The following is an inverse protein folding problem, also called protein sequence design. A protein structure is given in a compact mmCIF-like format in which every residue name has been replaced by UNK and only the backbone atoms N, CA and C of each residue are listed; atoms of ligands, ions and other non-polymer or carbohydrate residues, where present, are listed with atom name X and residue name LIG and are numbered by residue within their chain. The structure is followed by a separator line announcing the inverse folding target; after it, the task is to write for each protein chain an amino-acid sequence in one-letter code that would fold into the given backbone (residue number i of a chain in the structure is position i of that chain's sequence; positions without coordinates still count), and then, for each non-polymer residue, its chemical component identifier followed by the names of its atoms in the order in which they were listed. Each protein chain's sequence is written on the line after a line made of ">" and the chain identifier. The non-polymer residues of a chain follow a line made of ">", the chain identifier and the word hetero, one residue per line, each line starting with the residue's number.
data_IF_717200586521
#
_entry.id   IF_717200586521
#
_cell.length_a   1.000
_cell.length_b   1.000
_cell.length_c   1.000
_cell.angle_alpha   90.00
_cell.angle_beta   90.00
_cell.angle_gamma   90.00
#
_symmetry.space_group_name_H-M   'P 1'
#
loop_
_entity.id
_entity.type
_entity.pdbx_description
1 polymer ?
#
# COMPACT_ATOMS: atom_id res chain seq x y z
N UNK A 1 -36.14 11.03 3.14
CA UNK A 1 -36.35 11.07 2.10
C UNK A 1 -37.45 11.62 1.80
N UNK A 2 -38.13 12.91 1.02
CA UNK A 2 -39.09 12.88 0.21
C UNK A 2 -39.72 12.54 -1.28
N UNK A 3 -40.43 11.80 -1.59
CA UNK A 3 -41.04 11.31 -2.71
C UNK A 3 -41.67 12.34 -2.96
N UNK A 4 -42.02 13.08 -4.21
CA UNK A 4 -42.99 14.05 -4.59
C UNK A 4 -43.79 13.11 -5.67
N UNK A 5 -45.10 13.16 -5.29
CA UNK A 5 -45.91 12.56 -5.85
C UNK A 5 -46.31 12.49 -7.21
N UNK A 6 -45.94 13.33 -7.99
CA UNK A 6 -46.17 13.71 -9.45
C UNK A 6 -44.92 13.66 -10.63
N UNK A 7 -43.88 13.34 -9.96
CA UNK A 7 -42.47 13.10 -11.25
C UNK A 7 -41.80 11.97 -10.59
N UNK A 8 -41.69 11.18 -12.61
CA UNK A 8 -40.63 9.93 -11.86
C UNK A 8 -39.33 10.08 -11.24
N UNK A 9 -39.18 11.39 -10.72
CA UNK A 9 -37.87 11.55 -10.04
C UNK A 9 -37.82 11.31 -8.84
N UNK A 10 -36.62 10.46 -8.30
CA UNK A 10 -36.88 10.26 -6.78
C UNK A 10 -35.82 11.67 -6.28
N UNK A 11 -35.77 12.85 -5.60
CA UNK A 11 -35.07 13.51 -5.46
C UNK A 11 -34.63 13.11 -3.48
N UNK A 12 -33.29 12.39 -3.43
CA UNK A 12 -32.75 12.43 -2.06
C UNK A 12 -31.97 13.56 -1.24
N UNK A 13 -32.73 14.20 -0.65
CA UNK A 13 -31.93 15.48 -0.19
C UNK A 13 -31.69 14.78 1.36
N UNK A 14 -30.33 14.74 1.27
CA UNK A 14 -28.68 14.66 2.36
C UNK A 14 -28.68 15.72 3.10
N UNK A 15 -29.06 16.20 4.22
CA UNK A 15 -29.02 17.03 5.11
C UNK A 15 -27.77 16.83 5.54
N UNK A 16 -26.86 17.36 5.31
CA UNK A 16 -25.57 17.35 5.87
C UNK A 16 -25.10 18.02 6.90
N UNK A 17 -25.45 18.15 8.30
CA UNK A 17 -24.93 19.06 9.36
C UNK A 17 -23.16 19.45 9.25
N UNK A 18 -22.70 20.51 8.99
CA UNK A 18 -21.35 20.42 9.18
C UNK A 18 -21.43 20.21 10.86
N UNK A 19 -20.48 19.09 11.22
CA UNK A 19 -20.47 19.04 12.61
C UNK A 19 -19.32 20.31 13.26
N UNK A 20 -18.72 20.48 14.60
CA UNK A 20 -18.11 21.58 15.25
C UNK A 20 -16.83 21.17 14.66
N UNK A 21 -15.77 22.07 13.87
CA UNK A 21 -14.96 21.61 13.65
C UNK A 21 -13.41 20.86 15.25
N UNK A 22 -13.00 20.40 15.40
CA UNK A 22 -12.10 20.11 16.02
C UNK A 22 -10.93 20.14 15.87
N UNK A 23 -9.93 20.50 17.04
CA UNK A 23 -8.70 20.35 16.40
C UNK A 23 -8.16 19.24 16.82
N UNK A 24 -6.82 18.77 16.16
CA UNK A 24 -6.13 18.10 17.01
C UNK A 24 -5.19 18.30 17.83
N UNK A 25 -5.63 17.38 19.44
CA UNK A 25 -4.62 17.75 20.46
C UNK A 25 -3.24 16.95 20.07
N UNK A 26 -2.95 16.10 21.29
CA UNK A 26 -1.87 15.45 21.17
C UNK A 26 -1.86 14.30 20.45
N UNK A 27 -0.92 13.82 19.66
CA UNK A 27 -0.76 12.65 18.60
C UNK A 27 0.61 11.94 19.53
N UNK A 28 0.20 10.34 19.47
CA UNK A 28 0.73 9.64 19.96
C UNK A 28 1.35 8.22 19.24
N UNK A 29 2.22 7.87 19.26
CA UNK A 29 2.31 6.49 18.85
C UNK A 29 2.58 5.34 20.03
N UNK A 30 1.72 4.16 19.91
CA UNK A 30 1.62 3.33 21.14
C UNK A 30 1.42 1.79 20.21
N UNK A 31 1.75 0.57 20.64
CA UNK A 31 1.64 -0.69 20.20
C UNK A 31 4.10 -1.12 20.24
N UNK A 32 3.34 -2.12 19.57
CA UNK A 32 4.91 -2.20 18.95
C UNK A 32 5.77 -2.16 17.98
N UNK A 33 6.91 -1.38 17.94
CA UNK A 33 7.35 -0.64 17.47
C UNK A 33 8.80 -1.18 16.56
N UNK A 34 9.00 -2.22 15.64
CA UNK A 34 9.95 -2.95 15.38
C UNK A 34 11.40 -2.02 14.24
N UNK A 35 10.76 -0.35 14.52
CA UNK A 35 11.90 0.54 14.06
C UNK A 35 12.01 1.79 15.20
N UNK A 36 12.83 2.04 15.52
CA UNK A 36 13.06 3.48 16.42
C UNK A 36 11.64 4.57 16.40
N UNK A 37 11.27 4.29 17.54
CA UNK A 37 9.58 5.32 17.46
C UNK A 37 10.59 6.75 17.10
N UNK A 38 11.60 7.36 17.07
CA UNK A 38 11.69 8.95 16.26
C UNK A 38 11.79 8.97 15.28
N UNK A 39 11.98 7.62 14.35
CA UNK A 39 11.82 7.39 12.52
C UNK A 39 10.52 7.84 12.58
N UNK A 40 9.57 6.84 13.09
CA UNK A 40 8.17 6.91 12.73
C UNK A 40 7.32 8.38 12.95
N UNK A 41 8.05 8.89 14.23
CA UNK A 41 7.28 10.32 14.14
C UNK A 41 7.63 11.17 13.33
N UNK A 42 8.51 11.02 12.71
CA UNK A 42 8.99 11.66 11.18
C UNK A 42 7.93 11.83 10.17
N UNK A 43 7.12 10.34 10.42
CA UNK A 43 6.19 10.16 8.93
C UNK A 43 4.97 10.83 9.73
N UNK A 44 4.75 11.09 10.94
CA UNK A 44 3.07 12.08 11.41
C UNK A 44 3.12 13.23 10.57
N UNK A 45 2.11 13.47 9.81
CA UNK A 45 1.96 14.32 8.76
C UNK A 45 0.82 15.48 9.45
N UNK A 46 0.24 14.78 10.70
CA UNK A 46 -0.78 15.46 11.76
C UNK A 46 0.08 16.21 12.55
N UNK A 47 0.12 17.48 13.32
CA UNK A 47 0.61 18.07 14.23
C UNK A 47 -0.26 18.45 15.23
N UNK A 48 -0.32 18.78 16.68
CA UNK A 48 -0.99 19.44 17.59
C UNK A 48 -1.46 20.74 17.24
N UNK A 49 -2.63 21.31 16.96
CA UNK A 49 -3.17 22.73 16.80
C UNK A 49 -3.73 22.55 15.52
N UNK A 50 -3.34 21.57 14.36
CA UNK A 50 -4.14 21.57 12.98
C UNK A 50 -5.69 21.12 13.13
N UNK A 51 -6.14 21.63 11.83
CA UNK A 51 -7.74 20.61 11.75
C UNK A 51 -7.44 19.67 12.44
N UNK A 52 -8.31 18.40 12.52
CA UNK A 52 -8.78 17.41 12.30
C UNK A 52 -9.01 16.80 11.12
N UNK A 53 -7.72 16.41 10.09
CA UNK A 53 -8.07 15.45 8.55
C UNK A 53 -7.88 14.14 8.58
N UNK A 54 -9.12 14.03 8.34
CA UNK A 54 -8.73 11.95 7.56
C UNK A 54 -8.21 11.98 6.22
N UNK A 55 -7.74 12.53 5.68
CA UNK A 55 -6.83 12.76 4.98
C UNK A 55 -5.41 12.21 5.07
N UNK A 56 -4.81 13.03 5.59
CA UNK A 56 -3.81 13.37 6.82
C UNK A 56 -3.37 12.07 7.45
N UNK A 57 -4.29 11.62 8.20
CA UNK A 57 -4.16 10.51 8.87
C UNK A 57 -4.06 9.32 8.24
N UNK A 58 -4.81 9.29 7.49
CA UNK A 58 -4.60 7.95 6.28
C UNK A 58 -3.16 8.08 5.80
N UNK A 59 -3.54 9.47 5.22
CA UNK A 59 -1.54 9.35 4.74
C UNK A 59 -0.61 8.53 5.67
N UNK A 60 -0.59 9.29 6.92
CA UNK A 60 0.19 9.09 7.75
C UNK A 60 0.11 7.50 7.89
N UNK A 61 -1.11 6.93 8.39
CA UNK A 61 -0.79 5.33 8.31
C UNK A 61 -0.37 4.32 7.49
N UNK A 62 -0.47 5.17 6.35
CA UNK A 62 0.20 4.19 4.80
C UNK A 62 1.48 4.31 4.84
N UNK A 63 2.06 5.90 5.20
CA UNK A 63 3.64 5.89 5.33
C UNK A 63 4.48 4.83 6.28
N UNK A 64 3.89 4.81 7.59
CA UNK A 64 3.98 4.09 8.99
C UNK A 64 3.88 2.40 8.44
N UNK A 65 3.03 2.24 7.41
CA UNK A 65 3.10 0.64 7.62
C UNK A 65 4.09 0.10 6.20
N UNK A 66 4.31 1.40 5.31
CA UNK A 66 5.29 1.31 4.14
C UNK A 66 6.36 0.94 4.83
N UNK A 67 7.07 2.10 5.82
CA UNK A 67 8.26 1.98 6.33
C UNK A 67 8.21 0.53 7.29
N UNK A 68 7.48 -0.40 7.94
CA UNK A 68 7.23 -1.47 8.32
C UNK A 68 7.46 -2.49 7.16
N UNK A 69 6.68 -2.37 6.23
CA UNK A 69 7.02 -3.24 4.86
C UNK A 69 8.29 -3.48 4.54
N UNK A 70 9.11 -2.45 4.54
CA UNK A 70 10.37 -2.10 4.01
C UNK A 70 11.36 -3.00 4.99
N UNK A 71 10.77 -3.71 6.09
CA UNK A 71 11.61 -4.75 7.24
C UNK A 71 10.82 -6.10 7.24
N UNK A 72 10.41 -6.13 6.05
CA UNK A 72 9.69 -7.67 5.91
C UNK A 72 8.46 -7.67 6.89
N UNK A 73 7.41 -6.86 7.18
CA UNK A 73 6.32 -6.58 7.61
C UNK A 73 5.21 -6.02 7.06
N UNK A 74 4.56 -6.87 5.95
CA UNK A 74 4.47 -6.53 4.82
C UNK A 74 2.85 -6.19 5.23
N UNK A 75 1.60 -6.90 6.23
CA UNK A 75 0.75 -6.73 6.82
C UNK A 75 0.39 -6.10 8.01
N UNK A 76 1.65 -5.20 8.23
CA UNK A 76 2.01 -4.63 9.61
C UNK A 76 0.47 -3.62 9.22
N UNK A 77 -0.23 -3.70 10.35
CA UNK A 77 -1.95 -2.61 10.68
C UNK A 77 -1.29 -1.31 11.54
N UNK A 78 -1.38 -0.30 11.85
CA UNK A 78 -1.95 1.18 12.14
C UNK A 78 -3.16 1.32 12.27
N UNK A 79 -3.74 2.03 13.53
CA UNK A 79 -5.01 2.16 13.77
C UNK A 79 -4.91 3.59 14.11
N UNK A 80 -4.94 4.47 13.55
CA UNK A 80 -5.76 6.06 14.47
C UNK A 80 -6.73 5.68 15.37
N UNK A 81 -6.51 5.97 16.44
CA UNK A 81 -7.58 5.74 17.56
C UNK A 81 -8.21 7.22 17.84
N UNK A 82 -8.79 7.83 17.70
CA UNK A 82 -9.53 9.44 18.46
C UNK A 82 -9.86 9.35 19.20
N UNK A 83 -9.33 10.25 20.18
CA UNK A 83 -10.08 10.74 21.92
C UNK A 83 -10.47 12.05 21.46
N UNK A 84 -12.18 12.12 21.73
CA UNK A 84 -12.32 13.69 21.50
C UNK A 84 -12.79 14.18 23.17
N UNK A 85 -11.94 15.37 22.73
CA UNK A 85 -12.25 16.21 24.09
C UNK A 85 -13.57 17.37 24.23
N UNK A 86 -14.97 16.84 24.40
CA UNK A 86 -15.69 18.27 23.83
C UNK A 86 -15.37 19.25 24.60
N UNK A 87 -15.30 19.31 26.10
CA UNK A 87 -14.80 20.62 26.80
C UNK A 87 -13.61 21.64 26.19
N UNK A 88 -12.68 21.14 24.90
CA UNK A 88 -11.46 21.85 24.51
C UNK A 88 -11.66 21.85 23.10
N UNK A 89 -12.88 21.30 22.62
CA UNK A 89 -13.35 20.98 21.15
C UNK A 89 -11.73 20.64 20.70
N UNK A 90 -11.11 19.41 20.97
CA UNK A 90 -9.92 19.01 20.64
C UNK A 90 -9.74 17.31 20.46
N UNK A 91 -9.28 16.62 19.73
CA UNK A 91 -9.61 15.33 19.62
C UNK A 91 -8.17 14.55 19.47
N UNK A 92 -7.66 13.83 20.53
CA UNK A 92 -6.42 13.37 20.20
C UNK A 92 -6.08 12.30 19.64
N UNK A 93 -5.34 11.92 19.41
CA UNK A 93 -4.99 11.15 18.26
C UNK A 93 -3.72 9.75 19.22
N UNK A 94 -3.77 9.07 18.51
CA UNK A 94 -3.29 7.98 18.98
C UNK A 94 -3.09 6.59 17.91
N UNK A 95 -1.57 6.56 17.45
CA UNK A 95 -1.12 5.63 16.22
C UNK A 95 -1.07 4.23 16.63
N UNK A 96 -1.97 3.17 17.00
CA UNK A 96 -1.46 1.77 17.34
C UNK A 96 -0.81 1.18 16.46
N UNK A 97 0.57 0.75 16.96
CA UNK A 97 1.15 0.14 15.63
C UNK A 97 1.02 -1.54 15.69
N UNK A 98 0.37 -2.35 15.15
CA UNK A 98 1.06 -3.85 15.03
C UNK A 98 1.17 -4.04 13.77
N UNK A 99 2.76 -4.72 14.00
CA UNK A 99 3.76 -5.07 13.19
C UNK A 99 3.46 -6.56 12.43
N UNK A 100 2.58 -7.47 13.21
CA UNK A 100 2.33 -8.89 13.06
C UNK A 100 3.35 -9.62 12.72
N UNK A 101 3.54 -10.83 12.06
CA UNK A 101 4.50 -11.81 11.26
C UNK A 101 5.36 -11.07 10.35
N UNK A 102 6.98 -10.86 10.41
CA UNK A 102 7.51 -10.88 9.22
C UNK A 102 7.04 -11.86 7.91
N UNK A 103 6.92 -11.67 6.69
CA UNK A 103 6.84 -12.29 5.83
C UNK A 103 7.82 -12.54 4.92
N UNK A 104 7.75 -13.95 4.54
CA UNK A 104 9.01 -13.98 3.44
C UNK A 104 8.54 -14.55 1.81
N UNK A 105 9.51 -14.60 0.94
CA UNK A 105 8.72 -14.66 -0.28
C UNK A 105 9.17 -16.28 -0.62
N UNK A 106 7.97 -17.70 -1.04
CA UNK A 106 8.18 -18.61 -0.95
C UNK A 106 8.92 -18.71 -2.45
N UNK A 107 8.13 -18.29 -3.48
CA UNK A 107 8.42 -18.36 -4.48
C UNK A 107 7.77 -16.81 -5.62
N UNK A 108 8.53 -16.99 -6.65
CA UNK A 108 8.55 -16.09 -7.65
C UNK A 108 8.35 -16.56 -9.21
N UNK A 109 7.02 -16.47 -9.11
CA UNK A 109 6.37 -16.94 -10.78
C UNK A 109 5.90 -15.97 -11.60
N UNK A 110 6.11 -16.30 -13.17
CA UNK A 110 6.06 -15.28 -14.06
C UNK A 110 4.50 -16.38 -14.99
N UNK A 111 4.19 -15.42 -15.02
CA UNK A 111 2.71 -15.94 -15.63
C UNK A 111 2.57 -15.08 -17.41
N UNK A 112 2.55 -16.00 -18.06
CA UNK A 112 1.89 -15.15 -19.13
C UNK A 112 3.03 -15.01 -20.37
N UNK A 113 3.85 -16.20 -19.86
CA UNK A 113 5.21 -15.68 -20.72
C UNK A 113 5.62 -17.21 -21.66
N UNK A 114 5.96 -16.99 -22.91
CA UNK A 114 5.83 -17.98 -24.23
C UNK A 114 7.35 -18.07 -24.70
N UNK A 115 7.63 -16.77 -25.17
CA UNK A 115 9.26 -16.58 -25.98
C UNK A 115 10.17 -16.36 -24.78
N UNK A 116 10.14 -15.58 -23.72
CA UNK A 116 11.33 -15.00 -22.71
C UNK A 116 11.73 -16.08 -21.93
N UNK A 117 12.78 -16.76 -21.58
CA UNK A 117 13.33 -17.29 -20.88
C UNK A 117 13.09 -16.85 -19.13
N UNK A 118 12.82 -17.69 -18.80
CA UNK A 118 12.95 -17.64 -16.87
C UNK A 118 13.69 -16.67 -16.30
N UNK A 119 14.94 -17.56 -16.47
CA UNK A 119 16.29 -16.82 -16.38
C UNK A 119 16.39 -15.30 -16.60
N UNK A 120 16.04 -14.82 -17.80
CA UNK A 120 15.92 -13.76 -18.45
C UNK A 120 15.30 -12.61 -17.52
N UNK A 121 14.41 -13.11 -16.88
CA UNK A 121 12.90 -12.67 -16.16
C UNK A 121 13.43 -12.53 -14.36
N UNK A 122 14.45 -13.43 -14.22
CA UNK A 122 14.85 -13.63 -12.83
C UNK A 122 15.95 -12.47 -12.72
N UNK A 123 16.72 -12.60 -13.67
CA UNK A 123 18.10 -11.34 -13.44
C UNK A 123 17.34 -10.18 -12.97
N UNK A 124 16.12 -9.67 -13.31
CA UNK A 124 15.96 -8.70 -13.36
C UNK A 124 15.76 -8.38 -11.79
N UNK A 125 15.19 -9.18 -11.26
CA UNK A 125 13.97 -9.40 -9.99
C UNK A 125 15.30 -8.88 -8.90
N UNK A 126 14.80 -7.86 -8.00
CA UNK A 126 15.62 -7.56 -6.72
C UNK A 126 15.00 -8.05 -5.89
N UNK A 127 13.66 -8.74 -5.83
CA UNK A 127 13.00 -9.23 -4.60
C UNK A 127 13.38 -10.25 -4.51
N UNK A 128 13.93 -11.18 -3.57
CA UNK A 128 14.56 -12.97 -3.70
C UNK A 128 13.59 -13.41 -3.07
N UNK A 129 13.60 -14.86 -3.59
CA UNK A 129 13.05 -16.26 -2.96
C UNK A 129 13.47 -16.52 -1.59
N UNK A 130 13.14 -16.93 -0.46
CA UNK A 130 13.61 -17.06 0.81
C UNK A 130 14.16 -16.10 1.41
N UNK A 131 14.00 -14.66 0.91
CA UNK A 131 14.40 -13.38 1.55
C UNK A 131 12.89 -12.73 1.95
N UNK A 132 12.84 -12.22 3.18
CA UNK A 132 11.52 -11.18 3.22
C UNK A 132 10.63 -10.62 2.40
N UNK A 133 9.53 -10.00 2.42
CA UNK A 133 8.90 -9.52 1.28
C UNK A 133 9.28 -8.26 1.92
N UNK A 134 9.46 -7.09 0.51
CA UNK A 134 9.67 -5.83 0.53
C UNK A 134 8.68 -5.61 -0.13
N UNK A 135 7.94 -4.79 -0.34
CA UNK A 135 7.07 -4.09 -1.61
C UNK A 135 7.59 -3.61 -2.30
N UNK A 136 9.16 -2.60 -1.79
CA UNK A 136 9.46 -1.59 -3.01
C UNK A 136 10.60 -2.19 -3.72
N UNK A 137 11.12 -4.16 -3.36
CA UNK A 137 11.58 -4.55 -3.90
C UNK A 137 10.69 -5.24 -4.83
N UNK A 138 9.28 -5.28 -4.78
CA UNK A 138 8.61 -5.97 -5.59
C UNK A 138 8.48 -4.76 -6.38
N UNK A 139 8.41 -3.70 -5.86
CA UNK A 139 7.80 -2.91 -6.76
C UNK A 139 9.26 -2.36 -8.16
N UNK A 140 10.06 -2.61 -7.80
CA UNK A 140 11.59 -2.14 -8.35
C UNK A 140 11.53 -3.47 -9.34
N UNK A 141 11.42 -4.62 -8.46
CA UNK A 141 11.62 -5.75 -10.11
C UNK A 141 10.64 -5.40 -11.28
N UNK A 142 9.27 -5.12 -10.86
CA UNK A 142 8.30 -5.08 -11.93
C UNK A 142 8.95 -3.58 -12.61
N UNK A 143 9.43 -2.89 -12.24
CA UNK A 143 9.52 -1.64 -13.15
C UNK A 143 10.69 -2.03 -13.63
N UNK A 144 11.92 -3.22 -13.49
CA UNK A 144 12.82 -3.69 -14.73
C UNK A 144 12.08 -4.36 -15.28
N UNK A 145 11.51 -5.57 -15.27
CA UNK A 145 10.62 -6.60 -16.20
C UNK A 145 10.49 -5.35 -17.12
N UNK A 146 9.49 -4.06 -16.74
CA UNK A 146 8.94 -3.03 -17.25
C UNK A 146 9.38 -2.49 -18.66
N UNK A 147 10.81 -2.21 -18.08
CA UNK A 147 11.97 -1.79 -19.14
C UNK A 147 12.49 -2.84 -20.28
N UNK A 148 12.13 -4.10 -20.45
CA UNK A 148 12.76 -5.02 -21.19
C UNK A 148 11.87 -4.90 -22.89
N UNK A 149 12.28 -4.88 -23.71
CA UNK A 149 12.20 -4.22 -24.81
C UNK A 149 10.83 -5.04 -25.78
N UNK A 150 10.41 -6.28 -25.39
CA UNK A 150 9.88 -7.74 -25.58
C UNK A 150 8.79 -7.31 -24.43
N UNK A 151 8.64 -6.57 -23.48
CA UNK A 151 7.53 -6.66 -22.58
C UNK A 151 7.08 -5.36 -22.82
N UNK A 152 5.03 -5.76 -22.82
CA UNK A 152 4.14 -4.41 -22.88
C UNK A 152 3.67 -3.94 -21.76
N UNK A 153 3.32 -5.09 -20.94
CA UNK A 153 2.59 -5.01 -19.20
C UNK A 153 3.37 -5.87 -18.28
N UNK A 154 3.51 -5.86 -16.89
CA UNK A 154 3.56 -6.33 -16.06
C UNK A 154 2.84 -6.15 -14.97
N UNK A 155 1.91 -6.55 -14.11
CA UNK A 155 1.46 -6.80 -13.06
C UNK A 155 2.00 -7.50 -12.02
N UNK A 156 2.05 -7.27 -10.85
CA UNK A 156 2.56 -8.03 -9.60
C UNK A 156 1.31 -8.36 -8.37
N UNK A 157 1.23 -9.28 -8.04
CA UNK A 157 0.32 -10.00 -7.43
C UNK A 157 0.98 -10.84 -6.34
N UNK A 158 0.71 -10.18 -4.83
CA UNK A 158 1.25 -11.06 -3.70
C UNK A 158 0.38 -11.77 -2.91
N UNK A 159 0.34 -13.23 -3.56
CA UNK A 159 -0.72 -14.32 -2.32
C UNK A 159 -0.08 -15.10 -1.62
N UNK A 160 -0.98 -15.43 0.05
CA UNK A 160 -0.64 -16.20 0.51
C UNK A 160 -0.65 -17.47 0.11
N UNK A 161 0.15 -18.11 1.30
CA UNK A 161 0.30 -19.42 0.98
C UNK A 161 -0.39 -20.44 1.84
N UNK A 162 -1.32 -20.91 1.97
CA UNK A 162 -2.44 -21.66 2.94
C UNK A 162 -1.38 -22.46 3.66
N UNK A 163 -1.84 -22.22 5.06
CA UNK A 163 -1.96 -23.01 5.64
C UNK A 163 0.21 -22.74 6.27
N UNK A 164 0.45 -21.50 5.61
CA UNK A 164 1.86 -20.72 6.27
C UNK A 164 1.61 -19.35 6.04
N UNK A 165 1.38 -18.78 7.32
CA UNK A 165 0.86 -17.22 7.33
C UNK A 165 2.21 -16.08 7.47
N UNK A 166 3.00 -16.87 7.33
CA UNK A 166 4.37 -16.15 7.06
C UNK A 166 5.10 -16.22 5.72
N UNK A 167 4.22 -17.09 5.28
CA UNK A 167 5.14 -17.08 3.73
C UNK A 167 3.79 -16.53 2.48
N UNK A 168 4.75 -16.49 1.70
CA UNK A 168 3.83 -15.58 0.18
C UNK A 168 4.40 -15.76 -1.22
N UNK A 169 3.67 -16.40 -1.95
CA UNK A 169 4.17 -16.33 -3.48
C UNK A 169 3.97 -14.72 -4.20
N UNK A 170 5.06 -14.59 -4.82
CA UNK A 170 4.85 -13.34 -5.78
C UNK A 170 4.60 -13.77 -7.01
N UNK A 171 3.70 -13.17 -7.82
CA UNK A 171 3.21 -13.66 -9.08
C UNK A 171 3.37 -12.26 -10.04
N UNK A 172 3.93 -12.53 -11.11
CA UNK A 172 4.16 -11.59 -12.22
C UNK A 172 3.65 -11.97 -13.32
N UNK A 173 2.23 -11.46 -13.82
CA UNK A 173 1.29 -11.37 -14.28
C UNK A 173 2.16 -10.86 -16.02
N UNK A 174 2.64 -11.43 -17.03
CA UNK A 174 3.47 -10.57 -18.00
C UNK A 174 3.05 -10.32 -19.27
N UNK A 175 2.40 -9.38 -19.76
CA UNK A 175 2.17 -9.54 -21.31
C UNK A 175 3.65 -9.44 -22.46
N UNK A 176 3.95 -10.40 -23.34
CA UNK A 176 4.66 -9.38 -24.12
C UNK A 176 4.18 -9.63 -25.55
N UNK A 177 4.83 -8.14 -25.69
CA UNK A 177 4.70 -7.10 -26.82
C UNK A 177 5.06 -8.31 -28.26
N UNK A 178 4.78 -6.97 -29.12
CA UNK A 178 5.09 -7.93 -30.80
C UNK A 178 6.59 -7.67 -30.39
N UNK A 179 7.73 -9.18 -30.84
CA UNK A 179 9.10 -9.20 -30.94
C UNK A 179 9.39 -7.74 -31.88
N UNK A 180 10.09 -7.03 -31.67
CA UNK A 180 10.57 -6.04 -32.43
C UNK A 180 11.28 -6.31 -33.97
N UNK A 181 10.68 -6.86 -34.91
CA UNK A 181 11.66 -7.14 -35.85
C UNK A 181 12.57 -6.11 -36.12
N UNK A 182 13.52 -6.20 -35.92
CA UNK A 182 15.20 -5.53 -36.22
C UNK A 182 14.82 -5.78 -37.47
N UNK A 183 14.35 -4.19 -38.21
CA UNK A 183 13.89 -4.05 -39.82
C UNK A 183 15.35 -3.54 -40.35
N UNK A 184 16.45 -4.67 -40.24
CA UNK A 184 17.37 -4.34 -40.72
C UNK A 184 17.02 -4.16 -42.46
N UNK A 185 16.58 -2.64 -42.80
CA UNK A 185 16.26 -2.54 -44.15
C UNK A 185 18.16 -1.85 -44.21
N UNK A 186 18.77 -3.30 -45.39
CA UNK A 186 19.89 -3.13 -46.27
C UNK A 186 19.17 -2.31 -47.43
N UNK A 187 19.74 -0.94 -47.15
CA UNK A 187 20.07 -0.29 -48.69
C UNK A 187 21.61 -0.39 -49.10
#
# INVERSE_FOLDING_TARGET
>A
VAIAPEKDDIFVTVNVSEGEVFKLGDVKLAGTFVVPEEELRKFLLVKPGETFSKKQITATQELIQNRLGLEGYAFAKVDPVPTPDDSKKEVALTFFVDPGNRVYVRHIVFNGVTKINDEVLRREMRQLEGGWLSNALVERSKQRLQRLPYIEKVESETKPVPGSPDLVDVEFEIKEGPSAQLGGGLV
#
